data_IF_116980257908
#
_entry.id   IF_116980257908
#
_cell.length_a   1.000
_cell.length_b   1.000
_cell.length_c   1.000
_cell.angle_alpha   90.00
_cell.angle_beta   90.00
_cell.angle_gamma   90.00
#
_symmetry.space_group_name_H-M   'P 1'
#
loop_
_entity.id
_entity.type
_entity.pdbx_description
1 polymer ?
#
# COMPACT_ATOMS: atom_id res chain seq x y z
N UNK A 1 -5.90 5.14 21.42
CA UNK A 1 -5.34 3.54 20.40
C UNK A 1 -4.57 3.05 21.81
N UNK A 2 -4.66 2.09 22.51
CA UNK A 2 -4.27 1.26 23.44
C UNK A 2 -2.94 1.06 23.86
N UNK A 3 -1.98 1.31 22.58
CA UNK A 3 -0.32 0.99 22.66
C UNK A 3 0.49 2.20 22.61
N UNK A 4 1.85 2.12 22.98
CA UNK A 4 2.64 3.13 23.36
C UNK A 4 3.04 3.71 21.62
N UNK A 5 3.33 4.43 21.15
CA UNK A 5 3.87 5.32 20.18
C UNK A 5 5.07 4.87 19.86
N UNK A 6 5.97 4.54 20.70
CA UNK A 6 7.47 4.31 20.66
C UNK A 6 7.32 3.00 20.08
N UNK A 7 6.50 1.82 19.62
CA UNK A 7 6.23 0.27 19.72
C UNK A 7 6.77 0.26 17.94
N UNK A 8 6.17 0.87 17.17
CA UNK A 8 6.34 1.09 16.03
C UNK A 8 7.87 1.15 15.06
N UNK A 9 8.73 0.74 15.87
CA UNK A 9 9.88 0.50 15.28
C UNK A 9 10.48 1.72 14.15
N UNK A 10 11.93 1.63 14.16
CA UNK A 10 11.98 2.39 12.41
C UNK A 10 11.80 1.69 11.59
N UNK A 11 12.23 2.62 10.38
CA UNK A 11 12.29 1.54 8.77
C UNK A 11 13.82 0.68 9.25
N UNK A 12 13.40 -0.86 8.76
CA UNK A 12 14.45 -1.39 8.27
C UNK A 12 15.46 -0.98 7.24
N UNK A 13 16.37 -0.15 7.73
CA UNK A 13 17.43 0.11 6.55
C UNK A 13 18.58 -0.82 6.27
N UNK A 14 18.43 -1.76 7.75
CA UNK A 14 19.51 -2.53 7.23
C UNK A 14 19.50 -3.52 5.98
N UNK A 15 18.20 -3.54 5.92
CA UNK A 15 17.64 -4.66 4.77
C UNK A 15 17.22 -4.00 3.55
N UNK A 16 16.86 -2.74 3.75
CA UNK A 16 16.40 -1.85 2.28
C UNK A 16 17.35 -1.87 1.39
N UNK A 17 16.62 -1.77 0.10
CA UNK A 17 17.38 -1.19 -1.16
C UNK A 17 17.12 0.02 -1.21
N UNK A 18 15.69 0.71 -1.41
CA UNK A 18 15.26 1.57 -1.46
C UNK A 18 14.43 2.13 -0.56
N UNK A 19 15.15 3.27 0.00
CA UNK A 19 14.70 4.11 1.11
C UNK A 19 13.42 5.17 0.95
N UNK A 20 12.39 5.64 0.95
CA UNK A 20 11.49 7.25 0.40
C UNK A 20 11.08 8.08 1.90
N UNK A 21 11.69 9.03 1.85
CA UNK A 21 11.28 9.48 3.20
C UNK A 21 10.37 10.92 2.43
N UNK A 22 9.29 11.41 3.27
CA UNK A 22 8.40 12.44 3.07
C UNK A 22 8.14 12.83 4.07
N UNK A 23 8.34 14.61 3.90
CA UNK A 23 8.07 15.49 4.74
C UNK A 23 9.26 15.65 6.25
N UNK A 24 9.92 14.83 6.39
CA UNK A 24 10.95 14.80 7.94
C UNK A 24 11.67 15.91 7.75
N UNK A 25 11.99 16.78 8.48
CA UNK A 25 12.38 17.96 8.31
C UNK A 25 13.88 18.16 9.55
N UNK A 26 13.92 17.03 10.28
CA UNK A 26 14.46 17.04 11.95
C UNK A 26 16.08 16.80 11.36
N UNK A 27 16.78 17.84 11.67
CA UNK A 27 18.53 17.88 10.84
C UNK A 27 19.08 18.83 12.58
N UNK A 28 18.81 19.01 13.01
CA UNK A 28 19.67 20.02 14.10
C UNK A 28 20.22 19.44 15.20
N UNK A 29 19.77 18.20 15.53
CA UNK A 29 20.38 17.00 16.58
C UNK A 29 20.83 15.74 16.00
N UNK A 30 21.95 15.41 16.98
CA UNK A 30 21.92 13.80 16.62
C UNK A 30 21.32 12.62 16.70
N UNK A 31 20.96 12.79 15.65
CA UNK A 31 19.80 11.79 15.28
C UNK A 31 20.01 10.24 14.97
N UNK A 32 19.99 9.39 15.84
CA UNK A 32 20.35 7.95 15.00
C UNK A 32 20.12 7.42 13.81
N UNK A 33 18.82 7.86 13.05
CA UNK A 33 18.69 7.91 11.80
C UNK A 33 19.40 8.22 10.71
N UNK A 34 20.18 9.71 10.76
CA UNK A 34 21.22 10.15 10.08
C UNK A 34 22.31 8.87 10.05
N UNK A 35 22.86 8.25 10.70
CA UNK A 35 23.67 7.51 11.05
C UNK A 35 23.33 6.03 10.44
N UNK A 36 21.86 5.98 10.70
CA UNK A 36 21.13 4.10 10.26
C UNK A 36 21.24 4.76 8.40
N UNK A 37 21.09 6.27 7.59
CA UNK A 37 20.89 6.42 6.28
C UNK A 37 22.20 6.25 5.70
N UNK A 38 23.46 7.01 6.74
CA UNK A 38 24.92 7.04 5.99
C UNK A 38 25.18 5.69 5.78
N UNK A 39 24.95 4.72 7.15
CA UNK A 39 25.20 3.07 6.88
C UNK A 39 24.57 2.12 5.53
N UNK A 40 22.89 2.94 5.44
CA UNK A 40 22.10 1.97 4.77
C UNK A 40 23.09 2.45 3.32
N UNK A 41 22.98 3.58 3.27
CA UNK A 41 23.58 4.15 1.46
C UNK A 41 25.33 3.61 1.40
N UNK A 42 25.81 3.35 2.28
CA UNK A 42 27.49 2.93 2.22
C UNK A 42 27.39 1.53 1.82
N UNK A 43 26.50 0.86 2.45
CA UNK A 43 25.79 -0.86 2.05
C UNK A 43 25.10 -0.82 0.43
N UNK A 44 24.82 0.13 -0.25
CA UNK A 44 24.67 0.33 -2.04
C UNK A 44 22.76 0.70 -1.87
N UNK A 45 22.40 1.00 -0.58
CA UNK A 45 21.10 1.72 -0.45
C UNK A 45 20.60 3.02 -1.29
N UNK A 46 19.99 3.02 -2.05
CA UNK A 46 19.59 4.55 -2.61
C UNK A 46 18.14 5.19 -1.78
N UNK A 47 18.46 6.17 -1.24
CA UNK A 47 18.04 6.88 -0.12
C UNK A 47 16.84 8.69 -0.86
N UNK A 48 15.65 8.79 -1.28
CA UNK A 48 15.24 9.62 -1.79
C UNK A 48 14.23 10.33 -0.54
N UNK A 49 14.50 11.55 -0.87
CA UNK A 49 13.65 12.47 0.38
C UNK A 49 13.06 13.24 -1.11
N UNK A 50 11.78 13.50 -0.42
CA UNK A 50 10.42 14.20 -0.50
C UNK A 50 10.03 15.08 0.40
N UNK A 51 10.39 16.30 0.10
CA UNK A 51 10.54 17.61 0.95
C UNK A 51 10.12 18.84 0.33
N UNK A 52 9.34 19.69 0.45
CA UNK A 52 9.72 21.26 0.15
C UNK A 52 10.63 22.12 0.37
N UNK A 53 11.50 21.99 1.19
CA UNK A 53 13.03 22.44 1.42
C UNK A 53 13.98 21.29 1.66
N UNK A 54 15.15 21.82 0.94
CA UNK A 54 16.43 21.14 0.84
C UNK A 54 17.20 20.78 2.49
N UNK A 55 17.04 20.91 3.10
CA UNK A 55 17.70 21.09 4.66
C UNK A 55 17.15 19.08 5.23
N UNK A 56 18.34 19.32 6.18
CA UNK A 56 18.31 17.83 7.01
C UNK A 56 18.22 16.57 5.93
N UNK A 57 17.88 15.81 6.14
CA UNK A 57 17.72 14.88 5.30
C UNK A 57 18.02 14.68 4.00
N UNK A 58 16.97 15.95 3.53
CA UNK A 58 17.24 15.99 2.23
C UNK A 58 18.84 16.18 1.42
N UNK A 59 19.37 17.27 2.33
CA UNK A 59 20.64 17.54 2.08
C UNK A 59 21.13 16.35 1.78
N UNK A 60 21.06 15.14 2.49
CA UNK A 60 21.98 13.49 2.11
C UNK A 60 21.39 12.39 1.69
N UNK A 61 20.24 12.86 0.84
CA UNK A 61 19.70 11.98 0.13
C UNK A 61 20.19 11.69 -1.47
N UNK A 62 20.12 10.61 -2.18
CA UNK A 62 20.73 10.61 -3.42
C UNK A 62 20.15 11.51 -3.98
N UNK A 63 18.92 11.55 -4.44
CA UNK A 63 17.77 12.30 -4.87
C UNK A 63 16.62 13.23 -3.79
N UNK A 64 16.42 14.26 -3.94
CA UNK A 64 15.81 15.34 -3.68
C UNK A 64 14.56 16.09 -4.53
N UNK A 65 12.96 15.61 -4.57
CA UNK A 65 11.92 16.21 -4.94
C UNK A 65 11.13 16.80 -4.16
N UNK A 66 11.40 18.45 -4.58
CA UNK A 66 10.64 19.85 -4.04
C UNK A 66 9.55 19.44 -3.93
N UNK A 67 8.65 18.84 -2.93
CA UNK A 67 7.00 18.57 -3.30
C UNK A 67 6.45 19.98 -2.75
N UNK A 68 5.48 20.83 -3.17
CA UNK A 68 4.71 22.40 -2.52
C UNK A 68 3.63 21.37 -1.25
N UNK A 69 4.33 22.33 -0.20
CA UNK A 69 3.47 21.68 1.06
C UNK A 69 2.12 21.08 0.55
N UNK A 70 1.71 20.25 1.54
CA UNK A 70 0.27 19.98 1.67
C UNK A 70 -0.37 19.19 -0.03
N UNK A 71 0.43 19.48 -0.41
CA UNK A 71 0.38 17.95 -1.92
C UNK A 71 0.85 16.35 -2.13
N UNK A 72 1.36 15.90 -1.04
CA UNK A 72 1.80 14.64 -0.58
C UNK A 72 0.51 13.54 -1.13
N UNK A 73 -0.92 14.06 -0.92
CA UNK A 73 -1.75 12.71 -0.76
C UNK A 73 -1.53 12.96 -2.98
N UNK A 74 -1.79 14.03 -3.67
CA UNK A 74 -1.38 13.66 -4.80
C UNK A 74 -0.64 13.34 -5.52
N UNK A 75 0.80 12.96 -4.82
CA UNK A 75 1.87 12.47 -5.60
C UNK A 75 1.85 11.17 -4.94
N UNK A 76 0.75 10.28 -4.51
CA UNK A 76 1.14 9.42 -3.50
C UNK A 76 -0.03 8.40 -4.33
N UNK A 77 -1.61 9.01 -4.46
CA UNK A 77 -2.31 8.56 -5.83
C UNK A 77 -1.91 8.54 -6.97
N UNK A 78 -0.89 9.20 -7.78
CA UNK A 78 -0.24 9.08 -8.73
C UNK A 78 1.24 7.84 -8.93
N UNK A 79 1.89 7.62 -7.60
CA UNK A 79 2.25 6.59 -7.74
C UNK A 79 1.15 4.72 -7.38
N UNK A 80 0.48 5.63 -6.74
CA UNK A 80 -0.78 4.38 -6.96
C UNK A 80 -1.01 4.01 -8.63
N UNK A 81 -1.80 5.45 -8.88
CA UNK A 81 -1.91 4.83 -10.32
C UNK A 81 -0.94 4.55 -11.54
N UNK A 82 0.66 4.47 -11.69
CA UNK A 82 1.83 3.99 -11.73
C UNK A 82 1.77 2.52 -11.89
N UNK A 83 1.98 2.30 -10.13
CA UNK A 83 1.95 0.77 -10.11
C UNK A 83 1.12 0.01 -10.38
N UNK A 84 -0.32 0.34 -10.61
CA UNK A 84 -1.33 -0.06 -10.90
C UNK A 84 -1.28 -0.52 -12.38
N UNK A 85 -1.05 0.85 -13.26
CA UNK A 85 -1.17 0.78 -14.59
C UNK A 85 0.02 -0.32 -15.02
N UNK A 86 1.27 0.09 -14.66
CA UNK A 86 2.61 -0.98 -14.54
C UNK A 86 1.90 -2.80 -14.54
N UNK A 87 1.43 -2.71 -13.96
CA UNK A 87 1.18 -4.14 -12.95
C UNK A 87 1.97 -4.92 -11.80
N UNK A 88 2.81 -3.89 -10.95
CA UNK A 88 3.41 -3.72 -10.19
C UNK A 88 3.44 -3.82 -8.70
N UNK A 89 2.05 -4.37 -8.48
CA UNK A 89 1.10 -4.63 -7.38
C UNK A 89 1.63 -6.00 -7.12
N UNK A 90 2.12 -6.41 -6.17
CA UNK A 90 2.00 -7.82 -5.06
C UNK A 90 0.48 -8.33 -4.91
N UNK A 91 0.07 -9.47 -6.08
CA UNK A 91 -1.48 -9.85 -6.18
C UNK A 91 -1.71 -11.20 -5.09
N UNK A 92 -0.74 -11.82 -4.99
CA UNK A 92 -0.58 -12.48 -3.60
C UNK A 92 -0.73 -12.05 -2.11
N UNK A 93 -0.16 -11.01 -1.70
CA UNK A 93 -0.61 -10.32 -0.76
C UNK A 93 -1.33 -9.54 -0.69
N UNK A 94 -2.12 -9.32 -1.78
CA UNK A 94 -3.19 -8.37 -2.08
C UNK A 94 -4.88 -9.05 -0.86
N UNK A 95 -4.54 -10.49 -2.35
CA UNK A 95 -5.39 -11.60 -1.64
C UNK A 95 -5.66 -12.48 -0.95
N UNK A 96 -4.36 -11.85 0.08
CA UNK A 96 -3.92 -12.84 1.06
C UNK A 96 -4.30 -11.67 2.50
N UNK A 97 -3.65 -10.96 2.23
CA UNK A 97 -3.78 -10.04 3.58
C UNK A 97 -4.54 -9.04 3.45
N UNK A 98 -5.18 -8.77 2.84
CA UNK A 98 -6.35 -7.16 2.03
C UNK A 98 -7.38 -7.20 2.09
N UNK A 99 -8.16 -6.51 2.33
CA UNK A 99 -9.78 -6.58 1.62
C UNK A 99 -10.06 -6.56 -0.01
N UNK A 100 -8.66 -6.22 -0.96
CA UNK A 100 -8.66 -6.66 -2.11
C UNK A 100 -9.75 -7.03 -3.11
N UNK A 101 -9.72 -8.38 -2.55
CA UNK A 101 -10.73 -9.02 -3.36
C UNK A 101 -12.15 -9.22 -2.95
N UNK A 102 -12.74 -9.23 -1.80
CA UNK A 102 -13.63 -8.27 -1.57
C UNK A 102 -14.74 -7.94 -2.15
N UNK A 103 -16.02 -8.35 -2.70
CA UNK A 103 -16.87 -7.81 -3.31
C UNK A 103 -17.60 -6.40 -2.46
N UNK A 104 -17.20 -5.57 -4.02
CA UNK A 104 -18.64 -4.50 -3.27
C UNK A 104 -19.91 -4.24 -3.70
N UNK A 105 -21.07 -4.36 -3.05
CA UNK A 105 -22.44 -4.22 -3.68
C UNK A 105 -22.46 -2.61 -4.47
N UNK A 106 -23.26 -2.53 -6.18
CA UNK A 106 -22.64 -1.79 -6.90
C UNK A 106 -23.77 -1.26 -6.84
N UNK A 107 -24.73 -1.70 -6.49
CA UNK A 107 -26.23 -0.98 -6.98
C UNK A 107 -26.56 0.09 -6.51
N UNK A 108 -27.18 1.00 -7.15
CA UNK A 108 -27.04 2.17 -6.53
C UNK A 108 -28.80 2.23 -6.11
N UNK A 109 -29.57 1.24 -6.42
CA UNK A 109 -30.73 1.54 -5.68
C UNK A 109 -31.00 0.41 -4.12
N UNK A 110 -29.83 0.51 -3.51
CA UNK A 110 -30.01 -0.37 -2.80
C UNK A 110 -29.63 0.40 -1.48
N UNK A 111 -29.91 0.32 -0.06
CA UNK A 111 -29.17 0.73 1.04
C UNK A 111 -27.76 0.94 1.66
N UNK A 112 -27.24 -0.71 0.69
CA UNK A 112 -26.13 -1.03 1.15
C UNK A 112 -25.06 -0.85 -0.14
N UNK A 113 -25.71 -0.06 -0.93
CA UNK A 113 -24.12 0.65 -1.94
C UNK A 113 -23.04 0.91 -1.54
N UNK A 114 -22.11 0.26 -2.19
CA UNK A 114 -20.27 0.98 -1.52
C UNK A 114 -20.43 -0.04 -1.01
N UNK A 115 -21.09 -0.61 0.24
CA UNK A 115 -20.60 -1.91 1.41
C UNK A 115 -20.15 -3.57 1.03
N UNK A 116 -19.38 -4.09 1.54
CA UNK A 116 -18.68 -5.46 0.98
C UNK A 116 -20.49 -5.96 1.58
N UNK A 117 -20.57 -7.14 0.28
CA UNK A 117 -21.63 -8.24 0.34
C UNK A 117 -21.07 -9.00 1.56
N UNK A 118 -21.74 -9.51 2.08
CA UNK A 118 -22.09 -10.16 3.22
C UNK A 118 -23.11 -11.73 3.13
N UNK A 119 -23.06 -12.56 3.61
CA UNK A 119 -23.15 -13.85 3.91
C UNK A 119 -24.70 -13.72 5.11
N UNK A 120 -25.38 -14.72 5.05
CA UNK A 120 -25.76 -14.68 7.14
C UNK A 120 -24.84 -15.95 7.24
N UNK A 121 -23.99 -15.71 8.33
CA UNK A 121 -23.35 -16.41 9.08
C UNK A 121 -23.76 -16.17 10.52
N UNK A 122 -23.87 -17.28 11.55
CA UNK A 122 -24.60 -17.75 12.30
C UNK A 122 -23.20 -16.88 13.35
N UNK A 123 -23.60 -15.94 14.05
CA UNK A 123 -22.72 -15.25 14.94
C UNK A 123 -21.88 -16.32 16.00
N UNK A 124 -20.84 -15.84 15.81
CA UNK A 124 -20.10 -17.08 16.58
C UNK A 124 -19.42 -15.43 17.82
N UNK A 125 -19.92 -16.05 19.10
CA UNK A 125 -19.93 -15.41 20.24
C UNK A 125 -18.40 -14.45 20.44
N UNK A 126 -18.40 -13.34 20.31
CA UNK A 126 -17.05 -12.40 20.58
C UNK A 126 -16.65 -12.57 19.17
N UNK A 127 -16.97 -12.49 17.62
CA UNK A 127 -15.85 -12.60 16.53
C UNK A 127 -16.25 -11.37 16.05
N UNK A 128 -15.46 -10.00 16.26
CA UNK A 128 -15.66 -8.51 15.80
C UNK A 128 -15.92 -8.63 14.21
N UNK A 129 -15.27 -9.21 13.71
CA UNK A 129 -15.33 -9.06 12.01
C UNK A 129 -15.71 -10.83 11.38
N UNK A 130 -16.81 -11.17 11.76
CA UNK A 130 -17.36 -12.99 10.92
C UNK A 130 -17.13 -12.70 9.68
N UNK A 131 -16.02 -13.70 9.58
CA UNK A 131 -15.36 -14.25 8.03
C UNK A 131 -16.74 -14.41 7.30
N UNK A 132 -17.87 -13.67 6.50
CA UNK A 132 -18.71 -13.73 6.09
C UNK A 132 -18.99 -13.11 4.81
N UNK A 133 -17.88 -12.03 4.49
CA UNK A 133 -17.53 -11.51 2.93
C UNK A 133 -17.54 -12.58 2.13
N UNK A 134 -17.88 -11.73 1.00
CA UNK A 134 -17.34 -12.85 -0.33
C UNK A 134 -16.56 -12.40 -1.48
N UNK A 135 -15.87 -13.45 -1.77
CA UNK A 135 -14.72 -12.96 -2.74
C UNK A 135 -15.65 -14.01 -4.10
N UNK A 136 -15.26 -13.37 -5.92
CA UNK A 136 -15.46 -13.85 -6.72
C UNK A 136 -14.43 -14.99 -7.08
N UNK A 137 -14.50 -16.29 -6.91
CA UNK A 137 -13.58 -17.13 -7.10
C UNK A 137 -13.39 -17.69 -8.90
N UNK A 138 -11.95 -17.45 -9.34
CA UNK A 138 -11.56 -18.16 -10.35
C UNK A 138 -11.56 -19.19 -10.69
N UNK A 139 -11.82 -20.07 -9.75
CA UNK A 139 -11.40 -21.86 -10.65
C UNK A 139 -13.17 -21.96 -10.48
N UNK A 140 -14.00 -21.46 -9.69
CA UNK A 140 -15.36 -21.98 -9.61
C UNK A 140 -15.97 -21.01 -10.81
N UNK A 141 -15.79 -19.63 -11.10
CA UNK A 141 -16.30 -18.43 -11.59
C UNK A 141 -17.55 -18.66 -11.01
N UNK A 142 -17.59 -18.61 -9.19
CA UNK A 142 -18.86 -18.19 -8.55
C UNK A 142 -18.46 -17.62 -7.10
N UNK A 143 -19.49 -16.59 -6.77
CA UNK A 143 -18.67 -16.23 -5.04
C UNK A 143 -18.48 -17.15 -4.23
N UNK A 144 -18.13 -17.41 -3.63
CA UNK A 144 -17.22 -17.88 -2.09
C UNK A 144 -17.31 -16.81 -1.24
N UNK A 145 -17.35 -17.73 -0.10
CA UNK A 145 -17.22 -16.93 1.16
C UNK A 145 -15.53 -16.90 1.53
N UNK A 146 -15.05 -15.55 1.95
CA UNK A 146 -13.65 -15.37 1.65
C UNK A 146 -12.94 -16.60 2.89
N UNK A 147 -12.04 -16.91 2.48
CA UNK A 147 -10.61 -17.51 2.63
C UNK A 147 -11.61 -19.37 2.96
N UNK A 148 -12.31 -19.28 1.93
CA UNK A 148 -12.40 -20.83 1.24
C UNK A 148 -11.31 -21.22 0.90
N UNK A 149 -11.06 -22.60 1.67
CA UNK A 149 -10.17 -23.17 0.80
C UNK A 149 -9.14 -23.87 -0.61
N UNK A 150 -9.09 -23.47 -0.91
CA UNK A 150 -8.27 -23.74 -2.84
C UNK A 150 -9.01 -23.21 -3.42
N UNK A 151 -10.00 -21.94 -2.91
CA UNK A 151 -10.10 -20.63 -4.06
C UNK A 151 -9.20 -19.63 -4.47
N UNK A 152 -9.30 -18.72 -5.61
CA UNK A 152 -7.95 -17.61 -6.10
C UNK A 152 -8.69 -16.83 -6.79
N UNK A 153 -9.07 -16.05 -5.77
CA UNK A 153 -10.13 -14.39 -5.89
C UNK A 153 -9.33 -13.54 -6.99
N UNK A 154 -10.90 -12.95 -7.77
CA UNK A 154 -10.57 -12.39 -9.06
C UNK A 154 -10.34 -10.89 -7.87
N UNK A 155 -9.38 -9.87 -8.31
CA UNK A 155 -9.01 -8.56 -7.86
C UNK A 155 -9.69 -8.02 -8.77
N UNK A 156 -9.75 -8.08 -10.23
CA UNK A 156 -10.38 -7.00 -11.06
C UNK A 156 -11.79 -8.16 -11.50
N UNK A 157 -12.54 -7.17 -12.26
CA UNK A 157 -14.18 -7.57 -13.04
C UNK A 157 -15.10 -6.80 -12.58
N UNK A 158 -16.40 -7.22 -13.34
CA UNK A 158 -17.30 -6.88 -13.12
C UNK A 158 -18.47 -8.01 -12.97
N UNK A 159 -19.51 -8.33 -11.78
CA UNK A 159 -19.73 -9.48 -11.57
C UNK A 159 -21.27 -9.11 -11.29
N UNK A 160 -22.23 -10.23 -11.11
CA UNK A 160 -23.17 -10.03 -10.82
C UNK A 160 -23.67 -11.80 -9.74
N UNK A 161 -24.16 -11.22 -8.83
CA UNK A 161 -25.05 -12.58 -7.73
C UNK A 161 -26.31 -13.11 -8.46
N UNK A 162 -26.64 -14.26 -7.88
CA UNK A 162 -27.91 -14.71 -8.26
C UNK A 162 -28.99 -14.04 -8.15
N UNK A 163 -29.13 -12.95 -7.42
CA UNK A 163 -30.22 -11.87 -7.18
C UNK A 163 -30.32 -10.91 -8.12
N UNK A 164 -29.35 -10.94 -8.93
CA UNK A 164 -29.20 -9.70 -9.74
C UNK A 164 -28.58 -8.78 -9.06
N UNK A 165 -27.92 -8.83 -8.16
CA UNK A 165 -26.50 -7.41 -7.80
C UNK A 165 -25.90 -7.46 -8.71
N UNK A 166 -25.29 -6.21 -8.71
CA UNK A 166 -23.92 -6.14 -9.67
C UNK A 166 -23.03 -5.90 -8.56
N UNK A 167 -21.92 -6.73 -8.45
CA UNK A 167 -20.90 -6.06 -7.47
C UNK A 167 -18.94 -5.99 -8.73
N UNK A 168 -18.36 -5.15 -7.59
CA UNK A 168 -16.79 -5.55 -7.82
C UNK A 168 -15.91 -5.39 -6.86
N UNK A 169 -15.25 -6.35 -6.95
CA UNK A 169 -13.57 -6.41 -6.25
C UNK A 169 -13.54 -5.36 -5.70
N UNK A 170 -13.24 -4.78 -4.45
CA UNK A 170 -13.02 -3.63 -3.94
C UNK A 170 -11.57 -3.36 -4.46
N UNK A 171 -10.53 -3.74 -5.33
CA UNK A 171 -9.41 -3.34 -5.98
C UNK A 171 -9.79 -2.96 -6.88
N UNK A 172 -10.97 -3.19 -7.61
CA UNK A 172 -11.07 -2.75 -8.99
C UNK A 172 -11.52 -1.26 -9.13
N UNK A 173 -12.14 -1.30 -7.60
CA UNK A 173 -12.40 0.50 -7.35
C UNK A 173 -11.70 1.20 -6.92
N UNK A 174 -10.83 0.69 -6.54
CA UNK A 174 -9.16 1.55 -6.67
C UNK A 174 -8.64 1.82 -7.51
N UNK A 175 -9.20 0.89 -8.45
CA UNK A 175 -8.33 0.85 -9.96
C UNK A 175 -8.94 1.50 -11.09
N UNK A 176 -10.10 1.81 -10.68
CA UNK A 176 -11.06 2.83 -11.31
C UNK A 176 -10.77 4.12 -10.88
N UNK A 177 -10.61 4.32 -9.12
CA UNK A 177 -10.28 5.52 -8.34
C UNK A 177 -9.18 6.66 -8.93
N UNK A 178 -8.36 5.62 -9.47
CA UNK A 178 -6.93 6.73 -9.22
C UNK A 178 -7.05 6.29 -10.63
N UNK A 179 -7.81 6.20 -11.67
CA UNK A 179 -7.37 5.86 -13.09
C UNK A 179 -7.44 7.93 -13.91
N UNK A 180 -7.66 8.75 -12.54
CA UNK A 180 -7.78 10.08 -13.15
C UNK A 180 -6.52 10.37 -12.53
N UNK A 181 -5.83 9.83 -12.20
CA UNK A 181 -4.90 11.03 -10.98
C UNK A 181 -3.45 10.32 -11.56
N UNK A 182 -3.13 10.48 -12.81
CA UNK A 182 -2.24 10.48 -13.45
C UNK A 182 -0.66 11.09 -13.30
N UNK A 183 0.26 10.76 -13.42
CA UNK A 183 1.68 11.86 -13.32
C UNK A 183 1.59 13.16 -13.28
N UNK A 184 0.69 13.33 -14.83
CA UNK A 184 0.95 14.41 -15.42
C UNK A 184 -0.42 15.74 -14.30
N UNK A 185 -0.85 15.10 -14.31
CA UNK A 185 -1.93 15.11 -12.88
C UNK A 185 -1.38 15.91 -11.82
N UNK A 186 -0.73 15.26 -11.11
CA UNK A 186 -0.08 15.30 -10.24
C UNK A 186 1.25 16.73 -10.27
N UNK A 187 1.52 16.15 -11.08
CA UNK A 187 2.89 17.28 -11.78
C UNK A 187 2.37 18.46 -11.56
N UNK A 188 1.16 18.98 -12.00
CA UNK A 188 0.56 19.88 -11.88
C UNK A 188 -0.08 20.53 -10.37
N UNK A 189 -0.51 19.74 -9.71
CA UNK A 189 -0.57 20.54 -8.26
C UNK A 189 1.14 20.24 -6.94
N UNK A 190 1.88 19.30 -7.02
CA UNK A 190 2.75 19.16 -6.29
C UNK A 190 3.62 19.98 -7.21
N UNK A 191 4.07 20.06 -8.01
CA UNK A 191 5.21 20.74 -8.87
C UNK A 191 6.58 19.87 -9.34
N UNK A 192 6.11 18.52 -8.70
CA UNK A 192 7.44 17.50 -9.18
C UNK A 192 7.19 16.82 -10.71
N UNK A 193 8.27 17.19 -11.53
CA UNK A 193 7.86 17.02 -13.00
C UNK A 193 7.42 15.57 -13.21
N UNK A 194 6.16 14.87 -14.10
CA UNK A 194 5.93 13.93 -14.17
C UNK A 194 6.29 13.05 -14.16
N UNK A 195 7.88 13.07 -15.20
CA UNK A 195 8.59 11.54 -15.29
C UNK A 195 9.36 11.45 -14.29
N UNK A 196 9.61 12.02 -13.07
CA UNK A 196 10.54 12.04 -11.66
C UNK A 196 9.28 10.81 -10.96
N UNK A 197 8.04 11.43 -11.32
CA UNK A 197 6.81 10.44 -10.56
C UNK A 197 7.31 9.17 -10.98
N UNK A 198 6.67 8.83 -12.11
CA UNK A 198 6.68 7.94 -13.22
C UNK A 198 7.70 6.84 -12.91
N UNK A 199 9.53 7.51 -13.00
CA UNK A 199 10.16 6.98 -12.58
C UNK A 199 10.87 6.32 -11.26
N UNK A 200 10.05 7.13 -10.11
CA UNK A 200 10.11 7.09 -8.38
C UNK A 200 9.08 5.68 -8.65
N UNK A 201 7.99 5.74 -9.32
CA UNK A 201 6.58 4.63 -9.21
C UNK A 201 7.61 3.26 -9.98
N UNK A 202 7.90 3.49 -11.04
CA UNK A 202 8.74 2.39 -11.40
C UNK A 202 10.11 1.76 -10.36
N UNK A 203 10.87 2.15 -9.65
CA UNK A 203 11.33 2.27 -9.25
C UNK A 203 11.31 1.53 -7.77
N UNK A 204 10.43 1.68 -7.17
CA UNK A 204 9.74 1.17 -6.08
C UNK A 204 9.27 0.09 -6.66
N UNK A 205 8.51 -0.25 -7.78
CA UNK A 205 8.17 -1.26 -7.82
C UNK A 205 8.96 -2.66 -8.46
N UNK A 206 9.92 -2.34 -9.10
CA UNK A 206 10.82 -3.22 -9.58
C UNK A 206 11.95 -3.70 -8.31
N UNK A 207 11.87 -2.34 -7.56
CA UNK A 207 12.94 -2.87 -6.04
C UNK A 207 12.25 -3.97 -5.51
N UNK A 208 10.76 -3.64 -5.04
CA UNK A 208 10.11 -4.62 -4.24
C UNK A 208 9.88 -6.08 -4.86
N UNK A 209 9.69 -5.76 -6.30
CA UNK A 209 9.74 -7.27 -6.95
C UNK A 209 10.61 -8.25 -7.21
N UNK A 210 11.84 -7.61 -7.27
CA UNK A 210 12.91 -8.45 -8.44
C UNK A 210 14.35 -8.27 -6.98
N UNK A 211 14.02 -7.46 -6.40
CA UNK A 211 15.05 -7.43 -5.01
C UNK A 211 14.67 -7.97 -3.97
N UNK A 212 13.58 -9.06 -4.10
CA UNK A 212 13.04 -9.85 -2.51
C UNK A 212 14.69 -10.27 -1.69
N UNK A 213 14.10 -10.38 -0.57
CA UNK A 213 15.21 -10.99 0.39
C UNK A 213 14.18 -11.90 1.36
N UNK A 214 15.19 -13.08 1.49
CA UNK A 214 14.76 -14.29 2.13
C UNK A 214 15.43 -14.46 3.57
N UNK A 215 14.50 -14.00 4.75
CA UNK A 215 14.89 -14.28 5.98
C UNK A 215 14.58 -15.91 6.23
N UNK A 216 15.26 -16.16 7.63
CA UNK A 216 15.16 -17.54 8.32
C UNK A 216 14.58 -17.15 9.39
N UNK A 217 13.04 -16.83 9.21
CA UNK A 217 12.55 -16.66 10.19
C UNK A 217 10.82 -17.57 9.88
N UNK A 218 10.76 -18.27 11.40
CA UNK A 218 9.77 -19.01 11.37
C UNK A 218 8.53 -18.38 11.52
N UNK A 219 7.83 -18.36 11.08
CA UNK A 219 6.45 -17.95 11.35
C UNK A 219 4.96 -18.56 10.65
N UNK A 220 4.02 -18.74 11.69
CA UNK A 220 2.80 -18.40 11.27
C UNK A 220 2.03 -17.95 10.46
N UNK A 221 0.93 -18.48 9.14
CA UNK A 221 0.11 -17.20 8.98
C UNK A 221 -0.80 -16.84 9.51
N UNK A 222 -2.08 -15.92 8.74
CA UNK A 222 -3.39 -15.46 9.14
C UNK A 222 -4.15 -16.98 9.00
N UNK A 223 -3.79 -18.10 8.35
CA UNK A 223 -4.54 -19.05 7.74
C UNK A 223 -3.97 -20.26 8.37
N UNK A 224 -3.21 -19.82 9.63
CA UNK A 224 -2.58 -21.31 10.37
C UNK A 224 -1.69 -22.03 9.57
N UNK A 225 -1.00 -21.69 8.08
CA UNK A 225 0.25 -22.35 7.37
C UNK A 225 1.03 -21.99 8.17
N UNK A 226 1.84 -22.93 8.50
CA UNK A 226 4.10 -22.55 8.75
C UNK A 226 4.46 -22.59 7.95
N UNK A 227 5.82 -21.38 8.00
CA UNK A 227 6.78 -21.33 7.14
C UNK A 227 8.34 -20.55 7.74
N UNK A 228 8.76 -21.36 7.31
CA UNK A 228 10.59 -21.18 7.35
C UNK A 228 11.27 -20.49 7.33
N UNK A 229 10.69 -19.59 6.22
CA UNK A 229 11.27 -18.31 6.13
C UNK A 229 10.26 -17.43 5.48
N UNK A 230 10.86 -16.04 5.61
CA UNK A 230 10.06 -14.59 5.57
C UNK A 230 10.31 -13.90 4.57
N UNK A 231 9.75 -13.54 3.41
CA UNK A 231 10.18 -12.62 2.01
C UNK A 231 9.48 -11.50 2.98
N UNK A 232 10.67 -10.58 2.25
CA UNK A 232 10.58 -9.08 2.16
C UNK A 232 10.69 -8.74 1.12
N UNK A 233 9.95 -7.44 0.79
CA UNK A 233 10.53 -6.18 -0.60
C UNK A 233 10.79 -5.20 0.23
N UNK A 234 11.93 -4.87 -0.43
CA UNK A 234 13.06 -4.14 0.62
C UNK A 234 12.61 -2.79 0.35
N UNK A 235 12.08 -2.00 0.13
CA UNK A 235 11.56 -0.86 -0.44
C UNK A 235 11.08 -0.11 1.66
N UNK A 236 11.47 0.81 1.60
CA UNK A 236 11.23 1.26 2.86
C UNK A 236 10.32 2.64 2.60
N UNK A 237 9.84 3.27 3.69
CA UNK A 237 9.03 4.25 3.84
C UNK A 237 9.43 4.65 5.27
N UNK A 238 9.50 6.09 5.18
CA UNK A 238 9.47 7.20 6.43
C UNK A 238 8.77 8.54 6.12
N UNK A 239 7.13 8.59 6.80
CA UNK A 239 6.33 9.38 6.34
C UNK A 239 5.55 10.08 7.53
N UNK A 240 6.73 9.94 8.90
CA UNK A 240 6.31 11.02 10.12
C UNK A 240 4.29 11.36 10.39
N UNK A 241 4.20 12.56 11.22
CA UNK A 241 3.09 13.49 10.92
C UNK A 241 2.62 14.28 10.03
N UNK A 242 3.93 14.31 8.64
CA UNK A 242 3.42 15.45 7.94
C UNK A 242 2.39 15.01 6.96
N UNK A 243 1.81 13.67 6.64
CA UNK A 243 1.10 13.46 5.88
C UNK A 243 -0.41 13.71 6.59
N UNK A 244 -0.13 12.92 7.23
CA UNK A 244 -1.42 12.83 8.33
C UNK A 244 -2.10 14.51 9.05
N UNK A 245 -1.33 15.08 9.28
CA UNK A 245 -1.32 16.44 9.87
C UNK A 245 -1.56 17.69 8.65
N UNK A 246 -2.06 17.29 6.95
CA UNK A 246 -2.80 17.86 6.20
C UNK A 246 -4.26 17.91 6.97
N UNK A 247 -4.84 19.07 6.06
CA UNK A 247 -6.28 18.91 5.92
C UNK A 247 -6.99 17.90 5.24
N UNK A 248 -6.55 16.96 4.19
CA UNK A 248 -6.79 15.91 3.59
C UNK A 248 -5.99 14.64 3.46
N UNK A 249 -5.30 14.75 4.27
CA UNK A 249 -4.51 13.77 5.25
C UNK A 249 -5.13 12.60 5.72
N UNK A 250 -5.86 12.63 6.24
CA UNK A 250 -6.55 11.47 6.85
C UNK A 250 -7.28 10.82 5.35
N UNK A 251 -7.68 11.01 4.31
CA UNK A 251 -8.31 10.65 2.96
C UNK A 251 -7.28 9.88 2.23
#
# INVERSE_FOLDING_TARGET
>A
IGGSFWEFGGPDLERAKLFVMLGTAEDHHSNPMKIAISKFKRDGGRFISINPVRTGYSAIADEWLPIKPGTDGALLLALIHELIALGLYDREFLVRYTNSGQLVNMNEANDEFGMFVRTEVPEEEGCFDPQNKLWWDRVSNKPVVTHTPGCDPFLLGDFKLHDGTKVKPAFQLLKERVEAYTPDWAAGITGIPAEAIRRLAHEMGITARDQKIELPIAWTDTWGKEHDTVTGNPVAFHAMRGLAAHSNGFH
#
